data_IF_333180298517
#
_entry.id   IF_333180298517
#
_cell.length_a   1.000
_cell.length_b   1.000
_cell.length_c   1.000
_cell.angle_alpha   90.00
_cell.angle_beta   90.00
_cell.angle_gamma   90.00
#
_symmetry.space_group_name_H-M   'P 1'
#
loop_
_entity.id
_entity.type
_entity.pdbx_description
1 polymer ?
#
# COMPACT_ATOMS: atom_id res chain seq x y z
N UNK A 1 0.20 -64.95 -17.83
CA UNK A 1 -0.74 -65.18 -17.29
C UNK A 1 -0.32 -65.26 -15.85
N UNK A 2 -0.98 -64.84 -14.53
CA UNK A 2 -0.72 -64.91 -12.94
C UNK A 2 0.85 -64.50 -12.52
N UNK A 3 1.17 -64.48 -11.18
CA UNK A 3 0.12 -63.44 -10.41
C UNK A 3 1.30 -62.23 -9.59
N UNK A 4 0.43 -61.33 -9.21
CA UNK A 4 0.92 -60.06 -8.24
C UNK A 4 1.21 -60.75 -7.05
N UNK A 5 1.95 -60.28 -6.06
CA UNK A 5 1.75 -60.48 -4.68
C UNK A 5 2.29 -58.90 -4.11
N UNK A 6 1.41 -58.25 -4.31
CA UNK A 6 1.34 -56.81 -3.19
C UNK A 6 1.25 -56.82 -2.01
N UNK A 7 2.23 -56.56 -1.36
CA UNK A 7 1.88 -56.70 -0.11
C UNK A 7 1.30 -55.80 0.47
N UNK A 8 -0.16 -56.28 1.18
CA UNK A 8 -1.08 -55.21 1.96
C UNK A 8 -0.59 -54.42 2.65
N UNK A 9 -0.95 -53.03 2.64
CA UNK A 9 -0.73 -52.26 3.71
C UNK A 9 -2.01 -52.25 5.16
N UNK A 10 -1.97 -53.09 5.75
CA UNK A 10 -3.47 -53.80 6.11
C UNK A 10 -3.34 -54.19 7.97
N UNK A 11 -2.41 -53.25 8.54
CA UNK A 11 -2.28 -52.98 9.82
C UNK A 11 -3.08 -51.56 10.38
N UNK A 12 -4.22 -50.89 9.86
CA UNK A 12 -5.19 -49.65 10.59
C UNK A 12 -5.85 -50.46 11.35
N UNK A 13 -5.35 -50.87 12.21
CA UNK A 13 -6.66 -50.62 13.21
C UNK A 13 -5.98 -52.01 14.25
N UNK A 14 -4.62 -52.32 14.69
CA UNK A 14 -4.70 -53.10 15.84
C UNK A 14 -4.91 -52.01 17.19
N UNK A 15 -5.83 -52.74 17.63
CA UNK A 15 -6.03 -51.67 18.87
C UNK A 15 -4.68 -51.50 19.54
N UNK A 16 -4.30 -50.72 20.27
CA UNK A 16 -2.50 -50.52 20.49
C UNK A 16 -2.93 -50.99 22.23
N UNK A 17 -1.93 -52.59 22.30
CA UNK A 17 -1.99 -52.92 23.39
C UNK A 17 -1.84 -52.04 24.80
N UNK A 18 -2.24 -52.49 25.79
CA UNK A 18 -2.50 -52.13 26.93
C UNK A 18 -2.14 -50.98 27.33
N UNK A 19 -1.97 -49.63 26.53
CA UNK A 19 -1.08 -48.80 27.05
C UNK A 19 -1.37 -48.32 28.57
N UNK A 20 -0.12 -48.34 29.08
CA UNK A 20 -0.03 -48.31 30.29
C UNK A 20 -0.55 -46.30 30.87
N UNK A 21 -1.99 -46.60 31.54
CA UNK A 21 -2.83 -45.78 32.03
C UNK A 21 -1.96 -44.24 32.15
N UNK A 22 -0.85 -44.37 33.39
CA UNK A 22 -0.22 -43.49 33.10
C UNK A 22 0.47 -42.74 32.04
N UNK A 23 0.71 -43.77 31.21
CA UNK A 23 1.80 -43.13 29.85
C UNK A 23 0.55 -42.41 28.91
N UNK A 24 -0.72 -42.78 29.10
CA UNK A 24 -1.87 -42.31 28.11
C UNK A 24 -1.84 -40.86 29.01
N UNK A 25 -2.45 -40.90 30.08
CA UNK A 25 -2.42 -39.57 31.21
C UNK A 25 -1.13 -38.36 31.01
N UNK A 26 -0.40 -39.08 31.09
CA UNK A 26 0.86 -37.83 30.41
C UNK A 26 1.00 -37.48 29.37
N UNK A 27 0.85 -38.08 28.28
CA UNK A 27 0.42 -37.58 26.75
C UNK A 27 -0.84 -36.56 26.59
N UNK A 28 -1.74 -37.10 27.00
CA UNK A 28 -3.25 -35.95 27.53
C UNK A 28 -2.98 -34.36 28.06
N UNK A 29 -1.54 -34.57 29.53
CA UNK A 29 -1.30 -33.79 29.81
C UNK A 29 0.02 -33.27 29.26
N UNK A 30 0.67 -33.11 28.48
CA UNK A 30 1.56 -32.63 27.63
C UNK A 30 0.93 -32.18 26.32
N UNK A 31 -0.20 -32.43 25.77
CA UNK A 31 -0.86 -32.08 24.66
C UNK A 31 -1.88 -30.59 25.30
N UNK A 32 -2.26 -30.93 26.39
CA UNK A 32 -3.18 -29.70 26.96
C UNK A 32 -1.85 -28.54 27.28
N UNK A 33 -0.20 -28.73 27.77
CA UNK A 33 0.70 -27.41 27.59
C UNK A 33 0.77 -27.19 26.83
N UNK A 34 0.52 -28.24 25.77
CA UNK A 34 1.25 -27.77 24.10
C UNK A 34 0.50 -26.83 23.85
N UNK A 35 -1.20 -27.46 23.96
CA UNK A 35 -2.15 -26.18 23.69
C UNK A 35 -2.32 -25.06 23.76
N UNK A 36 -1.95 -24.41 25.60
CA UNK A 36 -1.70 -23.46 25.83
C UNK A 36 -0.53 -22.97 25.40
N UNK A 37 0.53 -23.16 25.11
CA UNK A 37 1.53 -22.46 24.72
C UNK A 37 1.95 -22.23 23.47
N UNK A 38 1.64 -22.78 22.35
CA UNK A 38 0.72 -22.38 21.01
C UNK A 38 -0.11 -21.39 21.44
N UNK A 39 -1.21 -21.64 21.61
CA UNK A 39 -1.90 -20.43 22.01
C UNK A 39 -1.46 -19.14 22.74
N UNK A 40 -0.69 -18.89 23.30
CA UNK A 40 -0.20 -17.62 23.81
C UNK A 40 0.94 -17.18 22.65
N UNK A 41 1.68 -18.33 22.04
CA UNK A 41 2.79 -17.82 21.24
C UNK A 41 2.28 -17.25 19.90
N UNK A 42 0.95 -17.70 19.53
CA UNK A 42 -0.06 -17.26 18.27
C UNK A 42 -0.65 -15.84 19.33
N UNK A 43 -0.88 -15.55 20.24
CA UNK A 43 -1.50 -14.84 20.38
C UNK A 43 -0.29 -13.16 20.33
N UNK A 44 1.19 -13.47 21.04
CA UNK A 44 2.31 -12.74 21.16
C UNK A 44 2.18 -12.36 19.64
N UNK A 45 1.83 -12.96 18.66
CA UNK A 45 2.37 -12.84 17.11
C UNK A 45 1.90 -12.14 16.78
N UNK A 46 0.19 -11.65 16.68
CA UNK A 46 -1.07 -11.25 16.57
C UNK A 46 -0.61 -9.65 17.37
N UNK A 47 -0.27 -10.06 18.29
CA UNK A 47 -0.17 -8.19 19.51
C UNK A 47 0.80 -7.69 18.68
N UNK A 48 2.43 -8.21 18.60
CA UNK A 48 3.11 -7.87 17.48
C UNK A 48 3.18 -7.00 16.65
N UNK A 49 2.33 -8.40 15.41
CA UNK A 49 1.65 -7.77 14.00
C UNK A 49 0.74 -6.52 14.40
N UNK A 50 -0.10 -6.30 15.31
CA UNK A 50 -0.75 -5.34 15.22
C UNK A 50 -0.20 -4.27 16.11
N UNK A 51 0.61 -4.09 17.37
CA UNK A 51 1.41 -2.99 17.43
C UNK A 51 2.70 -3.12 17.11
N UNK A 52 3.11 -3.60 16.35
CA UNK A 52 3.89 -2.54 14.23
C UNK A 52 3.08 -1.86 13.60
N UNK A 53 1.89 -2.28 13.61
CA UNK A 53 0.70 -1.32 12.56
C UNK A 53 0.65 -0.20 13.05
N UNK A 54 -0.03 -0.14 14.18
CA UNK A 54 -0.47 0.77 15.03
C UNK A 54 0.53 2.02 15.13
N UNK A 55 2.05 1.44 15.42
CA UNK A 55 3.42 2.09 15.52
C UNK A 55 3.48 2.91 13.84
N UNK A 56 3.24 2.35 12.74
CA UNK A 56 3.70 2.89 11.56
C UNK A 56 2.44 3.38 11.29
N UNK A 57 1.16 3.66 11.26
CA UNK A 57 -0.40 4.58 11.23
C UNK A 57 -0.04 5.78 12.12
N UNK A 58 0.72 5.80 13.36
CA UNK A 58 1.08 6.91 14.17
C UNK A 58 2.04 7.32 13.08
N UNK A 59 3.14 6.96 12.73
CA UNK A 59 4.30 8.11 12.25
C UNK A 59 3.78 8.57 11.28
N UNK A 60 2.95 7.65 10.46
CA UNK A 60 2.54 8.19 8.47
C UNK A 60 1.27 9.05 9.27
N UNK A 61 0.58 8.90 10.18
CA UNK A 61 -0.56 10.54 10.49
C UNK A 61 0.63 11.46 11.34
N UNK A 62 1.15 11.34 11.86
CA UNK A 62 2.13 12.78 12.53
C UNK A 62 2.91 12.87 11.53
N UNK A 63 3.39 12.39 10.26
CA UNK A 63 3.66 12.96 9.25
C UNK A 63 2.54 13.90 8.10
N UNK A 64 1.74 13.32 7.79
CA UNK A 64 0.93 13.74 7.74
C UNK A 64 0.13 15.64 7.86
N UNK A 65 0.06 15.47 9.69
CA UNK A 65 -0.08 16.74 10.37
C UNK A 65 1.14 17.36 10.10
N UNK A 66 2.10 17.26 10.24
CA UNK A 66 3.40 17.88 9.63
C UNK A 66 3.40 18.74 8.65
N UNK A 67 3.11 18.15 7.63
CA UNK A 67 2.98 18.72 6.40
C UNK A 67 2.20 19.29 5.90
N UNK A 68 0.55 19.10 6.60
CA UNK A 68 -0.71 20.05 6.93
C UNK A 68 0.01 21.28 7.41
N UNK A 69 0.44 20.94 8.92
CA UNK A 69 0.09 22.31 8.99
C UNK A 69 1.46 22.92 9.20
N UNK A 70 2.49 22.65 8.47
CA UNK A 70 3.66 23.63 7.65
C UNK A 70 3.29 23.97 6.49
N UNK A 71 2.42 23.77 6.15
CA UNK A 71 1.70 24.60 5.12
C UNK A 71 2.23 23.97 3.26
N UNK A 72 2.73 22.82 3.56
CA UNK A 72 3.08 22.53 2.35
C UNK A 72 2.73 21.71 1.25
N UNK A 73 1.62 20.96 2.21
CA UNK A 73 0.38 20.25 1.27
C UNK A 73 -0.46 21.16 0.38
N UNK A 74 -0.56 22.29 0.75
CA UNK A 74 -1.49 22.91 -0.20
C UNK A 74 0.20 23.24 -1.97
N UNK A 75 0.67 23.87 -1.48
CA UNK A 75 1.86 23.83 -2.77
C UNK A 75 2.45 22.70 -3.33
N UNK A 76 2.63 21.42 -2.28
CA UNK A 76 2.59 19.92 -3.35
C UNK A 76 1.55 19.53 -4.03
N UNK A 77 0.44 20.07 -3.50
CA UNK A 77 -0.85 19.38 -4.31
C UNK A 77 -0.69 20.68 -5.89
N UNK A 78 -0.39 21.28 -6.00
CA UNK A 78 -0.27 21.96 -6.82
C UNK A 78 -1.45 23.27 -6.93
N UNK A 79 -1.78 23.51 -5.28
CA UNK A 79 -2.67 24.56 -5.75
C UNK A 79 -2.34 26.41 -5.61
N UNK A 80 -2.29 26.24 -6.83
CA UNK A 80 -1.34 27.82 -7.42
C UNK A 80 -1.80 28.54 -6.56
N UNK A 81 -1.12 29.62 -5.49
CA UNK A 81 -1.67 30.49 -4.59
C UNK A 81 -2.03 31.81 -5.53
N UNK A 82 -3.62 31.83 -4.93
CA UNK A 82 -4.19 32.85 -5.68
C UNK A 82 -3.89 34.04 -6.43
N UNK A 83 -2.46 34.39 -6.11
CA UNK A 83 -2.22 35.80 -6.14
C UNK A 83 -1.52 35.63 -7.56
N UNK A 84 -0.54 34.75 -7.93
CA UNK A 84 -0.32 34.34 -9.22
C UNK A 84 -1.23 34.51 -10.33
N UNK A 85 -2.54 33.68 -9.98
CA UNK A 85 -3.47 33.85 -10.94
C UNK A 85 -4.30 35.21 -11.17
N UNK A 86 -3.94 36.33 -10.34
CA UNK A 86 -4.03 37.62 -10.35
C UNK A 86 -3.52 38.56 -10.89
N UNK A 87 -2.15 38.18 -11.02
CA UNK A 87 -1.09 38.78 -11.81
C UNK A 87 -1.19 38.73 -12.90
N UNK A 88 -1.22 37.37 -13.47
CA UNK A 88 -1.71 37.14 -14.94
C UNK A 88 -3.03 37.69 -16.06
N UNK A 89 -3.90 38.15 -15.17
CA UNK A 89 -4.82 39.01 -15.51
C UNK A 89 -4.36 40.32 -15.97
N UNK A 90 -3.53 40.82 -14.88
CA UNK A 90 -3.07 42.40 -15.26
C UNK A 90 -2.58 42.31 -16.74
N UNK A 91 -1.90 41.62 -16.91
CA UNK A 91 -0.72 41.59 -17.86
C UNK A 91 -1.68 41.28 -19.46
N UNK A 92 -3.03 40.93 -19.63
CA UNK A 92 -3.71 41.17 -20.83
C UNK A 92 -4.86 42.00 -20.91
N UNK A 93 -5.01 43.07 -19.93
CA UNK A 93 -5.32 44.16 -20.10
C UNK A 93 -5.03 45.41 -20.50
N UNK A 94 -3.68 45.10 -20.88
CA UNK A 94 -2.83 46.50 -21.41
C UNK A 94 -2.43 46.30 -22.76
N UNK A 95 -2.88 44.99 -23.52
CA UNK A 95 -2.19 44.99 -24.94
C UNK A 95 -3.31 45.13 -25.89
N UNK A 96 -4.49 45.78 -25.79
CA UNK A 96 -5.41 45.73 -26.65
C UNK A 96 -6.17 47.66 -26.39
N UNK A 97 -5.86 48.18 -27.62
CA UNK A 97 -6.60 49.10 -28.44
C UNK A 97 -6.11 49.91 -28.80
N UNK A 98 -6.14 50.63 -29.79
CA UNK A 98 -6.06 51.38 -31.40
C UNK A 98 -5.03 51.83 -32.02
N UNK A 99 -4.90 52.30 -32.94
CA UNK A 99 -5.79 52.02 -33.98
C UNK A 99 -5.27 51.88 -35.33
N UNK A 100 -5.72 51.55 -36.21
CA UNK A 100 -6.50 52.30 -37.58
C UNK A 100 -5.56 53.16 -38.39
N UNK A 101 -6.02 52.70 -39.65
CA UNK A 101 -5.94 53.35 -41.29
C UNK A 101 -4.93 53.70 -41.81
N UNK A 102 -5.03 53.11 -42.93
CA UNK A 102 -5.08 53.27 -44.04
C UNK A 102 -3.75 53.23 -45.29
N UNK A 103 -4.29 53.14 -46.42
CA UNK A 103 -3.91 53.01 -47.77
C UNK A 103 -2.75 53.17 -48.37
N UNK A 104 -2.61 52.67 -49.51
CA UNK A 104 -1.65 52.90 -50.80
C UNK A 104 -0.07 52.31 -51.33
N UNK A 105 -0.15 52.06 -52.52
CA UNK A 105 0.85 52.06 -53.68
C UNK A 105 2.01 51.06 -53.28
N UNK A 106 1.85 49.73 -53.89
CA UNK A 106 2.23 49.43 -55.83
C UNK A 106 3.57 49.72 -55.88
N UNK A 107 4.08 49.17 -57.24
CA UNK A 107 5.13 49.04 -57.82
C UNK A 107 5.93 47.88 -57.46
N UNK A 108 6.02 47.21 -57.65
CA UNK A 108 7.05 46.46 -58.92
C UNK A 108 9.00 46.19 -57.90
N UNK A 109 9.63 45.51 -58.30
CA UNK A 109 10.18 44.79 -59.51
C UNK A 109 11.20 43.54 -59.20
N UNK A 110 11.67 42.91 -59.98
CA UNK A 110 12.40 42.08 -60.64
C UNK A 110 12.92 40.72 -59.06
N UNK A 111 13.02 39.89 -59.56
CA UNK A 111 13.38 38.70 -60.53
C UNK A 111 14.79 38.18 -59.86
N UNK A 112 14.78 36.94 -59.01
CA UNK A 112 15.28 35.24 -60.06
C UNK A 112 17.10 35.53 -60.07
N UNK A 113 17.56 34.28 -59.09
CA UNK A 113 17.78 33.10 -59.56
C UNK A 113 18.92 33.62 -60.70
#
# INVERSE_FOLDING_TARGET
MVAGKVKKPGKRGRKPAKIDLKAKLERSRQSARECRARKKLRYQYLEELVSSKERAICALREELEMVSCCGTLPVLLGSEPEELRLRANQDISSTGTKAAKNSKNSSASAAHS
#
